data_IF_678984836668
#
_entry.id   IF_678984836668
#
_cell.length_a   1.000
_cell.length_b   1.000
_cell.length_c   1.000
_cell.angle_alpha   90.00
_cell.angle_beta   90.00
_cell.angle_gamma   90.00
#
_symmetry.space_group_name_H-M   'P 1'
#
loop_
_entity.id
_entity.type
_entity.pdbx_description
1 polymer ?
#
# COMPACT_ATOMS: atom_id res chain seq x y z
N UNK A 1 9.02 30.34 51.46
CA UNK A 1 8.44 29.09 50.78
C UNK A 1 9.25 29.14 49.45
N UNK A 2 9.27 27.22 49.62
CA UNK A 2 9.82 26.15 48.75
C UNK A 2 8.78 25.71 47.96
N UNK A 3 8.84 25.78 46.64
CA UNK A 3 7.97 24.77 46.36
C UNK A 3 8.57 24.04 45.36
N UNK A 4 8.16 22.64 45.33
CA UNK A 4 8.57 21.80 44.79
C UNK A 4 8.08 21.21 43.30
N UNK A 5 9.49 20.90 42.17
CA UNK A 5 9.49 20.39 41.06
C UNK A 5 9.27 19.00 41.17
N UNK A 6 8.17 18.63 40.41
CA UNK A 6 7.58 17.42 40.31
C UNK A 6 7.86 16.64 38.48
N UNK A 7 8.73 16.00 38.52
CA UNK A 7 9.42 14.91 37.63
C UNK A 7 8.10 14.44 37.04
N UNK A 8 7.73 15.03 35.95
CA UNK A 8 6.50 14.37 34.72
C UNK A 8 7.10 13.02 34.10
N UNK A 9 7.47 11.74 34.44
CA UNK A 9 7.98 10.55 33.68
C UNK A 9 7.85 10.28 32.24
N UNK A 10 7.98 9.63 31.36
CA UNK A 10 8.15 9.34 29.93
C UNK A 10 7.35 8.20 30.15
N UNK A 11 5.71 7.85 29.66
CA UNK A 11 5.74 6.40 29.30
C UNK A 11 4.79 7.04 28.48
N UNK A 12 5.02 6.34 27.32
CA UNK A 12 4.19 6.74 25.89
C UNK A 12 4.42 6.25 24.59
N UNK A 13 5.36 4.98 24.63
CA UNK A 13 6.05 4.37 23.45
C UNK A 13 5.67 2.82 23.63
N UNK A 14 4.86 2.29 24.66
CA UNK A 14 4.64 0.71 24.26
C UNK A 14 3.21 0.25 23.92
N UNK A 15 2.26 1.42 23.55
CA UNK A 15 0.84 1.02 23.08
C UNK A 15 0.88 0.82 21.90
N UNK A 16 1.61 1.92 21.24
CA UNK A 16 1.40 1.95 19.81
C UNK A 16 2.04 0.54 18.36
N UNK A 17 2.47 -0.59 19.45
CA UNK A 17 3.50 -1.64 18.72
C UNK A 17 2.43 -2.69 18.99
N UNK A 18 1.39 -2.77 19.90
CA UNK A 18 0.18 -3.92 19.98
C UNK A 18 -0.79 -3.43 19.53
N UNK A 19 -0.81 -1.92 19.14
CA UNK A 19 -2.67 -1.89 18.17
C UNK A 19 -2.14 -1.89 16.60
N UNK A 20 -0.91 -2.31 16.39
CA UNK A 20 -0.39 -2.23 15.24
C UNK A 20 -0.35 -3.90 14.76
N UNK A 21 0.15 -4.57 16.18
CA UNK A 21 -0.45 -6.54 16.05
C UNK A 21 -1.86 -6.52 16.17
N UNK A 22 -2.67 -5.82 16.61
CA UNK A 22 -3.92 -6.42 16.87
C UNK A 22 -4.95 -6.08 15.61
N UNK A 23 -4.15 -4.77 14.82
CA UNK A 23 -5.23 -4.75 13.56
C UNK A 23 -4.86 -5.65 12.32
N UNK A 24 -3.30 -6.05 12.19
CA UNK A 24 -2.84 -7.62 11.65
C UNK A 24 -3.59 -8.56 12.10
N UNK A 25 -4.11 -9.26 13.27
CA UNK A 25 -4.46 -10.42 13.43
C UNK A 25 -5.83 -10.48 13.02
N UNK A 26 -6.48 -9.33 13.21
CA UNK A 26 -7.90 -9.10 12.98
C UNK A 26 -7.81 -9.23 11.52
N UNK A 27 -7.36 -8.09 10.54
CA UNK A 27 -7.51 -8.78 8.99
C UNK A 27 -7.08 -10.16 8.38
N UNK A 28 -6.05 -11.11 9.31
CA UNK A 28 -6.25 -12.06 8.87
C UNK A 28 -7.17 -13.37 9.37
N UNK A 29 -7.88 -12.96 10.72
CA UNK A 29 -9.12 -13.80 10.95
C UNK A 29 -10.30 -13.60 9.98
N UNK A 30 -10.80 -12.20 9.07
CA UNK A 30 -11.22 -11.64 8.04
C UNK A 30 -11.10 -12.66 6.67
N UNK A 31 -10.22 -13.26 6.57
CA UNK A 31 -9.76 -14.10 5.57
C UNK A 31 -10.32 -14.98 5.51
N UNK A 32 -10.80 -15.78 6.33
CA UNK A 32 -11.36 -17.15 7.19
C UNK A 32 -12.83 -17.46 6.66
N UNK A 33 -13.90 -16.59 6.45
CA UNK A 33 -15.28 -16.43 5.93
C UNK A 33 -15.91 -16.53 4.60
N UNK A 34 -14.63 -16.83 3.83
CA UNK A 34 -15.04 -16.88 2.37
C UNK A 34 -15.58 -18.77 2.24
N UNK A 35 -16.12 -18.84 2.23
CA UNK A 35 -16.90 -20.57 2.09
C UNK A 35 -16.30 -20.91 0.89
N UNK A 36 -15.42 -22.15 1.09
CA UNK A 36 -14.64 -22.90 0.01
C UNK A 36 -15.86 -24.10 -0.04
N UNK A 37 -16.18 -24.27 -1.53
CA UNK A 37 -16.11 -25.28 -2.34
C UNK A 37 -14.85 -26.21 -2.05
N UNK A 38 -15.28 -27.09 -1.73
CA UNK A 38 -14.16 -28.57 -1.46
C UNK A 38 -13.58 -28.76 -3.03
N UNK A 39 -12.77 -27.84 -3.57
CA UNK A 39 -12.48 -28.14 -4.41
C UNK A 39 -11.13 -28.51 -4.39
N UNK A 40 -10.05 -29.68 -5.69
CA UNK A 40 -8.84 -29.72 -5.44
C UNK A 40 -8.25 -28.76 -5.08
N UNK A 41 -7.54 -29.54 -3.72
CA UNK A 41 -6.12 -28.53 -3.35
C UNK A 41 -5.83 -26.91 -3.47
N UNK A 42 -6.45 -26.37 -3.19
CA UNK A 42 -6.27 -24.99 -2.45
C UNK A 42 -4.86 -24.97 -2.66
N UNK A 43 -3.63 -23.69 -2.79
CA UNK A 43 -2.21 -23.72 -1.93
C UNK A 43 -2.21 -22.02 -1.84
N UNK A 44 -2.41 -21.54 -0.54
CA UNK A 44 -2.30 -20.35 -0.17
C UNK A 44 -0.42 -20.15 -0.09
N UNK A 45 -0.38 -18.98 -0.77
CA UNK A 45 1.03 -18.15 -0.87
C UNK A 45 1.63 -17.19 -0.22
N UNK A 46 1.75 -16.97 0.76
CA UNK A 46 2.30 -15.19 1.21
C UNK A 46 3.53 -15.02 1.01
N UNK A 47 3.35 -13.83 0.35
CA UNK A 47 4.92 -13.19 0.09
C UNK A 47 4.77 -12.20 0.53
N UNK A 48 5.91 -11.78 0.78
CA UNK A 48 6.34 -10.03 1.58
C UNK A 48 7.34 -9.82 0.31
N UNK A 49 7.03 -8.88 -0.58
CA UNK A 49 7.61 -8.35 -1.31
C UNK A 49 8.43 -6.63 -1.08
N UNK A 50 9.38 -6.82 -1.19
CA UNK A 50 10.32 -5.35 -0.83
C UNK A 50 9.60 -4.34 -2.16
N UNK A 51 8.74 -4.57 -2.41
CA UNK A 51 8.62 -3.15 -3.70
C UNK A 51 7.59 -2.15 -3.35
N UNK A 52 9.23 -1.09 -3.51
CA UNK A 52 8.96 0.62 -3.61
C UNK A 52 7.37 0.81 -4.23
N UNK A 53 6.52 0.98 -3.43
CA UNK A 53 5.21 1.53 -4.08
C UNK A 53 4.65 2.73 -3.35
N UNK A 54 4.66 3.59 -3.77
CA UNK A 54 3.89 5.00 -3.14
C UNK A 54 2.41 5.08 -3.15
N UNK A 55 1.76 5.41 -2.26
CA UNK A 55 0.69 5.86 -2.38
C UNK A 55 0.33 7.75 -2.30
N UNK A 56 0.15 8.27 -3.02
CA UNK A 56 -0.15 9.54 -2.40
C UNK A 56 -1.56 10.31 -2.44
N UNK A 57 -2.59 8.95 -2.71
CA UNK A 57 -3.62 9.12 -2.58
C UNK A 57 -3.82 9.83 -0.88
N UNK A 58 -4.80 10.64 -0.48
CA UNK A 58 -4.97 11.20 0.74
C UNK A 58 -5.61 12.82 0.76
N UNK A 59 -6.40 13.01 2.17
CA UNK A 59 -6.36 14.67 2.61
C UNK A 59 -5.31 15.22 2.88
N UNK A 60 -5.06 16.28 2.39
CA UNK A 60 -3.83 17.13 3.24
C UNK A 60 -4.22 18.38 3.83
N UNK A 61 -4.07 19.32 4.53
CA UNK A 61 -3.93 20.70 5.15
C UNK A 61 -2.31 21.08 5.30
N UNK A 62 -2.07 22.43 4.87
CA UNK A 62 -1.31 23.05 4.99
C UNK A 62 -1.52 24.81 5.40
N UNK A 63 -0.91 25.21 6.40
CA UNK A 63 -0.82 26.53 6.45
C UNK A 63 0.46 27.42 5.72
N UNK A 64 0.17 28.12 4.89
CA UNK A 64 1.64 28.57 3.87
C UNK A 64 1.43 30.24 3.99
N UNK A 65 2.44 30.57 4.69
CA UNK A 65 2.03 32.22 5.14
C UNK A 65 1.10 33.21 4.97
N UNK A 66 -0.11 32.32 6.49
CA UNK A 66 -1.21 32.76 6.42
C UNK A 66 -2.31 32.06 5.45
N UNK A 67 -2.00 31.66 4.62
CA UNK A 67 -3.29 30.61 3.48
C UNK A 67 -2.93 29.44 4.24
N UNK A 68 -4.47 29.18 4.52
CA UNK A 68 -5.12 27.89 4.94
C UNK A 68 -5.39 27.04 3.80
N UNK A 69 -4.54 25.69 3.30
CA UNK A 69 -4.57 25.18 2.20
C UNK A 69 -5.66 24.09 2.36
N UNK A 70 -6.79 23.27 1.59
CA UNK A 70 -7.02 22.22 2.06
C UNK A 70 -7.19 21.30 0.50
N UNK A 71 -6.53 20.12 0.51
CA UNK A 71 -7.06 19.35 -0.22
C UNK A 71 -6.99 17.72 -0.61
N UNK A 72 -7.58 17.38 -1.38
CA UNK A 72 -7.90 15.79 -1.35
C UNK A 72 -7.65 15.37 -2.75
N UNK A 73 -6.74 14.21 -2.81
CA UNK A 73 -6.08 13.50 -3.94
C UNK A 73 -6.17 12.14 -3.96
N UNK A 74 -6.45 11.69 -5.14
CA UNK A 74 -6.97 9.98 -5.17
C UNK A 74 -5.80 9.88 -6.48
N UNK A 75 -5.00 8.43 -6.01
CA UNK A 75 -4.14 8.20 -7.13
C UNK A 75 -4.84 7.09 -8.16
N UNK A 76 -4.96 6.65 -8.90
CA UNK A 76 -5.45 5.79 -9.67
C UNK A 76 -4.19 4.33 -9.98
N UNK A 77 -4.91 3.20 -10.48
CA UNK A 77 -4.01 1.86 -10.89
C UNK A 77 -2.87 2.30 -12.39
N UNK A 78 -2.80 3.30 -12.80
CA UNK A 78 -1.97 4.00 -13.75
C UNK A 78 -0.94 5.07 -13.31
N UNK A 79 -1.59 5.28 -11.99
CA UNK A 79 -0.17 6.26 -11.32
C UNK A 79 -0.72 7.45 -11.53
N UNK A 80 -2.21 8.01 -11.96
CA UNK A 80 -2.37 9.36 -12.29
C UNK A 80 -3.00 9.66 -11.29
N UNK A 81 -2.70 10.93 -11.13
CA UNK A 81 -3.09 11.91 -9.51
C UNK A 81 -4.59 12.52 -9.72
N UNK A 82 -5.85 12.44 -8.93
CA UNK A 82 -6.36 13.93 -9.66
C UNK A 82 -7.15 13.87 -7.99
N UNK A 83 -7.69 15.33 -8.08
CA UNK A 83 -7.78 15.85 -6.73
C UNK A 83 -8.90 17.09 -7.26
N UNK A 84 -9.28 17.82 -5.85
CA UNK A 84 -9.62 19.14 -5.73
C UNK A 84 -9.64 19.36 -4.84
N UNK A 85 -9.49 20.67 -4.29
CA UNK A 85 -9.10 21.30 -2.90
C UNK A 85 -9.43 22.64 -2.83
N UNK A 86 -9.57 23.69 -1.28
CA UNK A 86 -9.24 24.56 -1.65
C UNK A 86 -8.40 25.85 -0.73
N UNK A 87 -8.09 26.84 -0.82
CA UNK A 87 -7.12 27.82 -0.60
C UNK A 87 -7.81 29.07 0.40
N UNK A 88 -8.06 29.13 1.46
CA UNK A 88 -8.63 30.60 2.30
C UNK A 88 -7.03 31.61 2.84
N UNK A 89 -7.55 32.81 2.68
CA UNK A 89 -7.02 33.94 2.98
C UNK A 89 -7.42 35.19 3.58
N UNK A 90 -7.27 35.39 4.92
CA UNK A 90 -7.74 36.90 5.11
C UNK A 90 -6.50 37.67 4.79
N UNK A 91 -7.27 38.74 3.94
CA UNK A 91 -6.46 40.09 3.53
C UNK A 91 -6.93 41.14 3.99
N UNK A 92 -6.85 42.07 5.11
CA UNK A 92 -7.15 43.26 5.59
C UNK A 92 -9.37 43.12 5.80
N UNK A 93 -9.22 42.00 6.46
CA UNK A 93 -10.42 41.62 6.67
C UNK A 93 -10.87 41.27 5.71
N UNK A 94 -11.07 40.97 4.38
CA UNK A 94 -11.14 40.19 3.12
C UNK A 94 -11.25 38.83 3.12
N UNK A 95 -12.03 37.77 3.54
CA UNK A 95 -12.26 36.03 3.00
C UNK A 95 -12.07 35.90 1.98
N UNK A 96 -11.14 35.29 1.56
CA UNK A 96 -10.66 34.92 -0.41
C UNK A 96 -10.82 33.52 -0.43
N UNK A 97 -11.69 32.56 -0.79
CA UNK A 97 -11.87 31.45 -0.87
C UNK A 97 -11.49 30.87 -2.26
N UNK A 98 -10.24 29.78 -2.84
CA UNK A 98 -10.06 29.80 -3.78
C UNK A 98 -10.11 27.97 -4.21
N UNK A 99 -11.29 27.92 -5.14
CA UNK A 99 -11.46 26.00 -5.36
C UNK A 99 -10.61 25.64 -6.38
N UNK A 100 -9.68 25.03 -6.25
CA UNK A 100 -8.95 24.35 -7.27
C UNK A 100 -8.85 22.86 -7.36
N UNK A 101 -8.51 22.34 -8.51
CA UNK A 101 -8.15 21.19 -9.31
C UNK A 101 -6.83 20.64 -8.75
N UNK A 102 -6.17 19.81 -8.41
CA UNK A 102 -5.03 18.85 -9.16
C UNK A 102 -5.22 18.00 -9.87
N UNK A 103 -4.31 17.99 -10.47
CA UNK A 103 -3.51 16.52 -11.96
C UNK A 103 -2.27 16.79 -11.63
N UNK A 104 -2.51 15.01 -11.53
CA UNK A 104 -0.39 14.54 -11.42
C UNK A 104 -0.46 13.54 -12.01
N UNK A 105 0.85 13.04 -11.75
CA UNK A 105 1.26 11.55 -12.18
C UNK A 105 2.65 11.19 -11.70
N UNK A 106 2.54 10.02 -10.92
CA UNK A 106 3.88 9.51 -10.27
C UNK A 106 4.27 7.90 -11.23
N UNK A 107 5.08 8.02 -11.59
CA UNK A 107 5.88 7.25 -12.29
C UNK A 107 7.43 6.89 -11.59
N UNK A 108 7.57 5.27 -11.71
CA UNK A 108 8.70 4.93 -11.20
C UNK A 108 10.03 4.31 -12.49
N UNK A 109 11.70 4.94 -11.92
CA UNK A 109 12.17 4.29 -13.47
C UNK A 109 13.57 4.54 -12.70
N UNK A 110 14.18 3.10 -12.80
CA UNK A 110 15.43 2.87 -11.85
C UNK A 110 15.40 2.87 -10.36
N UNK A 111 14.38 2.51 -9.41
CA UNK A 111 14.04 2.83 -8.02
C UNK A 111 13.81 4.48 -8.14
N UNK A 112 13.85 5.04 -8.90
CA UNK A 112 13.37 6.75 -8.21
C UNK A 112 11.85 7.09 -8.95
N UNK A 113 11.15 7.45 -7.67
CA UNK A 113 9.86 7.47 -8.35
C UNK A 113 9.77 8.98 -8.12
N UNK A 114 9.52 9.38 -9.57
CA UNK A 114 9.17 10.67 -10.16
C UNK A 114 7.62 11.03 -10.18
N UNK A 115 7.34 12.01 -9.29
CA UNK A 115 6.17 12.73 -9.18
C UNK A 115 6.02 14.00 -9.99
N UNK A 116 5.04 14.39 -10.62
CA UNK A 116 4.82 15.73 -11.45
C UNK A 116 3.24 15.91 -11.08
N UNK A 117 3.19 16.95 -10.48
CA UNK A 117 1.85 17.34 -10.04
C UNK A 117 1.67 18.88 -10.78
N UNK A 118 0.87 19.24 -10.79
CA UNK A 118 0.02 20.32 -11.25
C UNK A 118 -1.21 21.00 -10.50
N UNK A 119 -1.51 22.17 -9.97
CA UNK A 119 -2.77 22.33 -8.93
C UNK A 119 -2.74 23.58 -9.77
N UNK A 120 -4.28 23.59 -10.29
CA UNK A 120 -4.77 24.90 -11.68
C UNK A 120 -6.15 25.69 -10.27
N UNK A 121 -5.70 26.48 -10.20
CA UNK A 121 -6.75 27.44 -9.95
C UNK A 121 -7.34 28.61 -9.88
N UNK A 122 -8.83 28.43 -10.13
CA UNK A 122 -9.36 29.99 -10.70
C UNK A 122 -10.71 30.05 -9.75
N UNK A 123 -10.68 31.58 -9.32
CA UNK A 123 -11.40 32.30 -8.35
C UNK A 123 -11.97 33.46 -8.86
N UNK A 124 -12.84 33.88 -8.41
CA UNK A 124 -13.44 34.94 -8.61
C UNK A 124 -13.47 35.67 -7.43
N UNK A 125 -13.34 37.00 -7.15
CA UNK A 125 -14.07 37.48 -5.52
C UNK A 125 -13.82 39.26 -6.01
N UNK A 126 -14.49 39.52 -5.10
CA UNK A 126 -15.10 41.12 -5.98
C UNK A 126 -14.00 41.89 -5.01
N UNK A 127 -12.91 42.54 -5.63
CA UNK A 127 -12.23 43.79 -5.13
C UNK A 127 -13.06 45.04 -5.09
N UNK A 128 -13.07 45.77 -3.94
CA UNK A 128 -13.89 47.24 -4.44
C UNK A 128 -14.95 47.32 -5.58
N UNK A 129 -15.39 46.24 -5.03
CA UNK A 129 -16.91 45.90 -5.87
C UNK A 129 -17.05 45.98 -7.24
N UNK A 130 -15.71 45.02 -7.95
CA UNK A 130 -15.59 44.70 -8.93
C UNK A 130 -15.38 43.08 -9.26
N UNK A 131 -16.19 42.72 -9.71
CA UNK A 131 -15.94 40.92 -10.02
C UNK A 131 -14.45 40.92 -10.60
N UNK A 132 -13.42 40.24 -9.76
CA UNK A 132 -12.24 39.98 -10.47
C UNK A 132 -11.53 38.66 -10.77
N UNK A 133 -11.41 38.34 -11.74
CA UNK A 133 -10.69 36.37 -12.07
C UNK A 133 -9.46 36.63 -11.60
N UNK A 134 -9.33 35.43 -10.76
CA UNK A 134 -8.04 35.02 -10.26
C UNK A 134 -7.93 33.85 -11.42
N UNK A 135 -6.17 33.33 -11.66
CA UNK A 135 -5.83 32.35 -11.63
C UNK A 135 -4.37 31.81 -11.16
N UNK A 136 -4.25 30.81 -10.71
CA UNK A 136 -2.71 30.76 -10.26
C UNK A 136 -2.40 29.34 -10.53
N UNK A 137 -1.58 28.72 -11.08
CA UNK A 137 -0.95 27.41 -11.03
C UNK A 137 0.35 27.36 -10.68
N UNK A 138 0.10 25.86 -10.25
CA UNK A 138 1.18 25.72 -9.18
C UNK A 138 2.29 24.39 -9.84
N UNK A 139 3.00 24.16 -10.01
CA UNK A 139 3.58 22.77 -10.57
C UNK A 139 4.75 21.85 -9.50
N UNK A 140 5.26 21.42 -9.51
CA UNK A 140 6.06 20.53 -8.54
C UNK A 140 6.54 19.60 -9.87
N UNK A 141 8.16 19.53 -10.03
CA UNK A 141 8.60 18.13 -10.02
C UNK A 141 9.38 17.58 -8.81
N UNK A 142 9.25 16.78 -8.34
CA UNK A 142 9.92 15.50 -7.09
C UNK A 142 10.44 14.22 -7.85
N UNK A 143 11.08 14.31 -6.85
CA UNK A 143 11.89 12.68 -6.62
C UNK A 143 11.90 12.47 -5.32
N UNK A 144 11.29 10.58 -5.05
CA UNK A 144 11.57 10.32 -3.98
C UNK A 144 13.06 9.38 -4.07
N UNK A 145 14.16 9.60 -2.69
CA UNK A 145 15.29 8.94 -3.22
C UNK A 145 14.82 7.94 -1.79
N UNK A 146 14.59 6.60 -2.07
CA UNK A 146 14.15 5.76 -0.90
C UNK A 146 15.09 5.13 -0.07
N UNK A 147 16.48 5.25 -0.29
CA UNK A 147 18.05 5.30 0.09
C UNK A 147 18.44 6.20 1.37
N UNK A 148 17.64 7.60 0.92
CA UNK A 148 17.80 8.95 2.11
C UNK A 148 16.62 8.86 2.86
N UNK A 149 15.08 8.29 2.05
CA UNK A 149 13.84 8.87 2.84
C UNK A 149 13.57 10.21 2.20
N UNK A 150 14.23 10.61 1.07
CA UNK A 150 14.65 12.06 1.11
C UNK A 150 13.23 12.52 -0.23
N UNK A 151 12.46 13.48 -0.53
CA UNK A 151 11.88 13.88 -1.33
C UNK A 151 12.37 15.35 -1.70
N UNK A 152 12.91 15.53 -3.34
CA UNK A 152 14.01 16.74 -3.67
C UNK A 152 13.15 16.97 -4.95
N UNK A 153 12.96 17.99 -5.30
CA UNK A 153 12.68 18.67 -6.69
C UNK A 153 12.31 20.14 -6.88
N UNK A 154 11.68 20.85 -7.45
CA UNK A 154 11.65 21.57 -8.00
C UNK A 154 9.72 22.56 -8.17
N UNK A 155 9.59 23.14 -7.52
CA UNK A 155 8.41 24.17 -7.23
C UNK A 155 7.80 25.02 -8.29
N UNK A 156 7.41 25.45 -9.02
CA UNK A 156 6.77 26.68 -10.17
C UNK A 156 5.57 26.92 -9.79
N UNK A 157 5.46 28.36 -9.06
CA UNK A 157 4.63 29.24 -9.34
C UNK A 157 3.76 30.26 -10.00
N UNK A 158 2.98 30.45 -10.58
CA UNK A 158 2.35 31.59 -11.82
C UNK A 158 1.54 32.17 -11.30
N UNK A 159 0.67 33.18 -11.15
CA UNK A 159 -0.25 34.26 -10.71
C UNK A 159 -0.13 35.79 -11.09
N UNK A 160 -1.23 35.99 -11.40
CA UNK A 160 -1.01 37.59 -12.24
C UNK A 160 -0.27 37.77 -12.91
N UNK A 161 0.31 36.94 -13.78
CA UNK A 161 1.47 37.25 -14.65
C UNK A 161 3.00 36.98 -14.06
N UNK A 162 3.36 37.11 -12.92
CA UNK A 162 4.23 36.56 -11.90
C UNK A 162 4.84 35.16 -12.40
N UNK A 163 6.42 34.83 -11.70
CA UNK A 163 6.33 33.59 -12.23
C UNK A 163 7.44 33.56 -11.01
N UNK A 164 7.64 32.30 -10.34
CA UNK A 164 8.15 32.12 -9.19
C UNK A 164 8.79 30.21 -9.24
N UNK A 165 9.83 29.86 -9.33
CA UNK A 165 10.44 28.93 -9.09
C UNK A 165 11.44 28.67 -7.90
N UNK A 166 11.71 27.57 -7.07
CA UNK A 166 12.04 27.30 -6.20
C UNK A 166 12.42 25.72 -5.71
N UNK A 167 13.51 25.44 -6.07
CA UNK A 167 13.76 23.72 -5.28
C UNK A 167 13.79 23.86 -4.07
N UNK A 168 13.79 22.41 -4.23
CA UNK A 168 13.47 21.97 -1.98
C UNK A 168 14.43 20.60 -2.21
N UNK A 169 14.73 19.94 -0.90
CA UNK A 169 15.00 18.75 -0.59
C UNK A 169 14.47 18.62 0.86
N UNK A 170 13.30 18.03 1.12
CA UNK A 170 12.44 17.75 2.42
C UNK A 170 12.49 16.12 2.73
N UNK A 171 12.63 16.16 3.81
CA UNK A 171 11.98 14.62 4.40
C UNK A 171 10.57 14.32 4.13
N UNK A 172 10.39 13.08 3.42
CA UNK A 172 8.91 12.02 3.65
C UNK A 172 8.26 12.81 4.56
N UNK A 173 7.45 13.58 4.46
CA UNK A 173 5.90 13.85 5.64
C UNK A 173 5.17 12.67 6.09
N UNK A 174 5.40 11.31 5.46
CA UNK A 174 4.64 10.37 5.56
C UNK A 174 5.20 9.73 6.53
N UNK A 175 5.37 9.39 7.58
CA UNK A 175 5.83 8.40 8.52
C UNK A 175 5.16 6.85 8.33
N UNK A 176 4.05 6.98 8.30
CA UNK A 176 3.28 5.63 7.39
C UNK A 176 3.36 5.01 6.46
N UNK A 177 4.28 5.99 5.55
CA UNK A 177 4.26 5.29 4.11
C UNK A 177 6.16 5.18 3.50
N UNK A 178 6.08 4.12 3.63
CA UNK A 178 7.76 3.85 3.57
C UNK A 178 8.45 2.88 2.27
N UNK A 179 7.33 2.89 1.37
CA UNK A 179 6.90 2.68 -0.03
C UNK A 179 6.84 0.57 0.37
N UNK A 180 7.58 0.01 1.29
CA UNK A 180 7.52 -1.47 1.63
C UNK A 180 5.47 -2.07 1.29
N UNK A 181 5.81 -3.09 0.72
CA UNK A 181 4.20 -3.93 0.21
C UNK A 181 4.42 -5.64 0.93
N UNK A 182 3.18 -5.44 0.79
CA UNK A 182 2.95 -7.39 1.39
C UNK A 182 2.07 -8.09 -0.22
N UNK A 183 2.40 -8.47 -0.30
CA UNK A 183 1.39 -9.80 -1.90
C UNK A 183 0.64 -10.81 -1.02
N UNK A 184 -0.31 -11.52 -0.93
CA UNK A 184 -0.71 -12.07 -0.56
C UNK A 184 -1.43 -12.82 -1.72
N UNK A 185 -1.21 -14.33 -1.94
CA UNK A 185 -2.04 -15.18 -3.52
C UNK A 185 -2.35 -16.09 -2.86
N UNK A 186 -3.59 -16.51 -3.00
CA UNK A 186 -4.45 -18.07 -2.90
C UNK A 186 -4.14 -18.50 -4.60
N UNK A 187 -3.94 -19.74 -4.28
CA UNK A 187 -3.89 -20.21 -6.24
C UNK A 187 -4.71 -21.63 -5.56
N UNK A 188 -5.89 -22.14 -6.45
CA UNK A 188 -6.08 -23.07 -7.22
C UNK A 188 -5.67 -23.62 -8.43
N UNK A 189 -5.12 -24.81 -8.41
CA UNK A 189 -5.08 -25.66 -9.63
C UNK A 189 -5.84 -26.39 -10.39
N UNK A 190 -6.54 -26.27 -11.62
CA UNK A 190 -6.87 -26.73 -12.17
C UNK A 190 -6.68 -28.00 -13.49
N UNK A 191 -6.71 -28.56 -14.52
CA UNK A 191 -6.37 -29.39 -15.19
C UNK A 191 -6.14 -27.96 -16.64
N UNK A 192 -4.79 -28.18 -16.41
CA UNK A 192 -3.75 -26.39 -17.29
C UNK A 192 -4.31 -25.43 -17.18
N UNK A 193 -4.98 -25.08 -15.92
CA UNK A 193 -5.25 -23.60 -15.42
C UNK A 193 -4.93 -23.06 -13.97
N UNK A 194 -4.37 -22.09 -14.04
CA UNK A 194 -4.24 -21.91 -12.31
C UNK A 194 -5.20 -20.39 -12.13
N UNK A 195 -6.01 -20.30 -11.22
CA UNK A 195 -7.28 -19.40 -10.92
C UNK A 195 -7.00 -18.91 -9.31
N UNK A 196 -7.43 -17.90 -8.72
CA UNK A 196 -7.43 -17.46 -7.43
C UNK A 196 -7.33 -16.31 -7.31
N UNK A 197 -6.25 -15.61 -5.73
CA UNK A 197 -6.97 -14.18 -5.68
C UNK A 197 -5.67 -13.54 -5.25
N UNK A 198 -5.24 -12.12 -5.28
CA UNK A 198 -4.37 -11.55 -4.98
C UNK A 198 -4.79 -10.30 -3.81
N UNK A 199 -3.74 -10.02 -2.53
CA UNK A 199 -3.95 -9.07 -1.81
C UNK A 199 -2.68 -8.09 -1.95
N UNK A 200 -2.76 -6.98 -2.54
CA UNK A 200 -1.72 -6.26 -1.95
C UNK A 200 -1.94 -5.08 -1.16
N UNK A 201 -1.29 -5.19 0.22
CA UNK A 201 -1.54 -4.31 1.20
C UNK A 201 -0.18 -3.43 1.26
N UNK A 202 -0.12 -1.86 1.08
CA UNK A 202 0.93 -0.83 0.62
C UNK A 202 1.20 -0.72 2.42
N UNK A 203 2.57 0.36 2.42
CA UNK A 203 2.42 0.58 3.82
C UNK A 203 1.54 1.43 4.57
N UNK A 204 0.95 2.14 3.65
CA UNK A 204 -0.25 2.82 4.59
C UNK A 204 -1.44 2.29 4.85
N UNK A 205 -1.44 0.79 4.96
CA UNK A 205 -2.43 0.12 5.32
C UNK A 205 -3.63 0.13 3.96
N UNK A 206 -3.29 0.96 2.83
CA UNK A 206 -4.20 0.34 1.71
C UNK A 206 -4.23 -0.97 0.88
N UNK A 207 -5.53 -1.29 1.04
CA UNK A 207 -5.61 -2.96 0.57
C UNK A 207 -5.78 -2.58 -1.05
N UNK A 208 -5.62 -3.59 -1.93
CA UNK A 208 -5.68 -3.79 -3.41
C UNK A 208 -5.71 -4.86 -3.48
N UNK A 209 -6.98 -5.53 -4.00
CA UNK A 209 -7.54 -6.98 -4.37
C UNK A 209 -7.77 -7.01 -5.47
N UNK A 210 -7.37 -8.54 -6.35
CA UNK A 210 -7.19 -8.51 -7.52
C UNK A 210 -7.55 -10.05 -7.80
N UNK A 211 -7.92 -10.49 -9.36
CA UNK A 211 -7.89 -11.87 -9.89
C UNK A 211 -6.39 -12.37 -10.04
N UNK A 212 -5.73 -13.54 -9.59
CA UNK A 212 -5.00 -13.90 -10.32
C UNK A 212 -5.35 -15.07 -10.92
N UNK A 213 -4.55 -15.17 -12.50
CA UNK A 213 -5.38 -15.90 -13.50
C UNK A 213 -3.84 -16.38 -14.28
N UNK A 214 -3.78 -17.90 -14.81
CA UNK A 214 -2.70 -18.46 -15.19
C UNK A 214 -2.66 -20.20 -15.99
N UNK A 215 -1.76 -20.25 -16.29
CA UNK A 215 -1.03 -21.85 -16.79
C UNK A 215 0.03 -22.37 -16.42
N UNK A 216 -0.27 -23.45 -16.53
CA UNK A 216 0.78 -24.27 -16.08
C UNK A 216 1.59 -24.47 -17.46
N UNK A 217 3.18 -23.84 -17.22
CA UNK A 217 3.98 -23.48 -18.67
C UNK A 217 5.28 -24.74 -18.11
N UNK A 218 5.73 -25.18 -19.07
CA UNK A 218 6.98 -25.73 -19.26
C UNK A 218 7.99 -25.22 -18.27
N UNK A 219 7.65 -24.07 -17.90
CA UNK A 219 9.22 -23.25 -16.98
C UNK A 219 8.51 -22.47 -15.82
N UNK A 220 7.84 -23.50 -15.29
CA UNK A 220 7.28 -23.09 -13.77
C UNK A 220 6.06 -22.72 -14.36
N UNK A 221 5.45 -22.08 -13.06
CA UNK A 221 3.86 -21.55 -13.35
C UNK A 221 3.86 -19.87 -13.49
N UNK A 222 3.48 -19.43 -14.47
CA UNK A 222 3.30 -17.65 -14.56
C UNK A 222 1.48 -17.69 -14.43
N UNK A 223 1.69 -16.68 -13.29
CA UNK A 223 -0.11 -16.41 -13.01
C UNK A 223 0.19 -14.72 -13.41
N UNK A 224 -0.77 -13.81 -13.65
CA UNK A 224 -1.37 -12.38 -13.64
C UNK A 224 -1.65 -12.32 -12.87
N UNK A 225 -1.53 -11.34 -11.61
CA UNK A 225 -2.45 -11.06 -10.80
C UNK A 225 -2.89 -9.40 -11.39
N UNK A 226 -4.25 -9.17 -11.28
CA UNK A 226 -4.89 -7.87 -12.07
C UNK A 226 -5.90 -7.17 -11.02
N UNK A 227 -5.47 -6.09 -10.43
CA UNK A 227 -6.69 -5.60 -9.55
C UNK A 227 -7.80 -5.15 -9.76
N UNK A 228 -8.49 -5.54 -9.18
CA UNK A 228 -9.86 -4.94 -9.13
C UNK A 228 -9.87 -3.26 -10.09
N UNK A 229 -11.27 -3.13 -10.58
CA UNK A 229 -11.61 -1.66 -11.34
C UNK A 229 -11.70 -0.75 -9.97
N UNK A 230 -11.50 -0.12 -9.76
CA UNK A 230 -11.51 1.47 -8.69
C UNK A 230 -12.70 1.97 -9.25
N UNK A 231 -13.41 2.71 -8.29
CA UNK A 231 -14.24 3.68 -9.24
C UNK A 231 -13.83 4.52 -9.40
N UNK A 232 -12.45 5.17 -9.59
CA UNK A 232 -11.67 5.48 -10.26
C UNK A 232 -11.27 5.22 -12.36
N UNK A 233 -11.47 4.11 -12.26
CA UNK A 233 -11.87 3.54 -13.09
C UNK A 233 -10.47 2.90 -13.92
N UNK A 234 -9.28 2.66 -12.98
CA UNK A 234 -8.15 1.64 -13.45
C UNK A 234 -7.60 0.65 -12.29
N UNK A 235 -7.55 -0.51 -12.84
CA UNK A 235 -7.21 -1.89 -12.17
C UNK A 235 -5.76 -0.91 -11.89
N UNK A 236 -5.76 -1.10 -10.01
CA UNK A 236 -4.91 -1.13 -9.17
C UNK A 236 -3.41 -1.86 -9.44
N UNK A 237 -3.98 -2.78 -9.73
CA UNK A 237 -2.69 -3.80 -9.81
C UNK A 237 -2.29 -4.35 -11.25
N UNK A 238 -1.15 -4.72 -12.26
CA UNK A 238 -0.98 -5.82 -12.96
C UNK A 238 0.45 -6.60 -12.37
N UNK A 239 0.34 -7.38 -12.22
CA UNK A 239 1.86 -7.99 -11.75
C UNK A 239 1.82 -9.51 -12.62
N UNK A 240 2.58 -9.87 -13.19
CA UNK A 240 3.54 -10.93 -13.32
C UNK A 240 3.79 -11.62 -12.30
N UNK A 241 3.43 -13.37 -11.52
CA UNK A 241 4.01 -13.81 -10.79
C UNK A 241 4.89 -15.17 -11.34
N UNK A 242 5.95 -15.17 -10.76
CA UNK A 242 6.76 -16.52 -11.65
C UNK A 242 7.37 -17.47 -10.57
N UNK A 243 6.93 -18.79 -10.43
CA UNK A 243 6.64 -19.26 -9.71
C UNK A 243 7.87 -20.68 -10.13
N UNK A 244 9.20 -21.00 -9.07
CA UNK A 244 10.34 -22.33 -9.66
C UNK A 244 9.11 -23.70 -9.76
N UNK A 245 10.08 -24.82 -10.15
CA UNK A 245 9.14 -25.65 -10.28
C UNK A 245 8.61 -26.91 -8.37
N UNK A 246 9.77 -26.15 -7.76
CA UNK A 246 9.34 -25.99 -6.60
C UNK A 246 8.07 -25.43 -5.34
N UNK A 247 7.37 -24.47 -6.48
CA UNK A 247 6.31 -23.93 -6.11
C UNK A 247 6.71 -22.67 -5.33
N UNK A 248 7.75 -21.96 -5.48
CA UNK A 248 8.36 -21.02 -4.67
C UNK A 248 8.21 -19.79 -5.77
N UNK A 249 8.00 -18.36 -4.95
CA UNK A 249 8.19 -17.63 -6.05
C UNK A 249 9.25 -16.98 -6.21
N UNK A 250 10.00 -16.95 -7.85
CA UNK A 250 11.17 -16.64 -7.93
C UNK A 250 10.97 -15.25 -8.31
N UNK A 251 10.03 -14.41 -8.58
CA UNK A 251 9.84 -13.02 -9.23
C UNK A 251 8.54 -12.50 -9.53
N UNK A 252 8.41 -11.35 -9.04
CA UNK A 252 7.37 -10.60 -9.46
C UNK A 252 7.66 -9.62 -10.70
N UNK A 253 6.95 -9.19 -11.73
CA UNK A 253 7.07 -8.23 -12.37
C UNK A 253 5.47 -6.96 -12.74
N UNK A 254 6.04 -5.99 -13.22
CA UNK A 254 4.48 -5.54 -13.24
C UNK A 254 4.31 -4.13 -12.91
N UNK A 255 3.12 -3.64 -12.77
CA UNK A 255 3.15 -1.97 -11.95
C UNK A 255 1.75 -2.39 -10.98
N UNK A 256 2.26 -1.71 -10.03
CA UNK A 256 1.45 -1.02 -9.20
C UNK A 256 0.73 0.48 -9.35
N UNK A 257 -0.08 0.90 -9.43
CA UNK A 257 -0.50 2.51 -9.49
C UNK A 257 0.09 3.04 -10.20
N UNK A 258 0.72 2.48 -11.21
CA UNK A 258 1.71 3.47 -12.30
C UNK A 258 3.38 3.23 -12.34
N UNK A 259 3.41 2.44 -10.93
CA UNK A 259 4.94 2.18 -10.54
C UNK A 259 5.07 1.11 -11.18
N UNK A 260 6.17 0.87 -11.72
CA UNK A 260 7.19 -1.00 -12.11
C UNK A 260 6.88 -1.26 -10.56
N UNK A 261 6.50 -2.10 -10.32
CA UNK A 261 6.40 -3.66 -9.00
C UNK A 261 7.92 -4.33 -10.06
N UNK A 262 9.19 -4.44 -9.14
CA UNK A 262 9.97 -5.08 -9.84
C UNK A 262 10.50 -6.15 -8.10
N UNK A 263 10.26 -7.36 -8.56
CA UNK A 263 11.19 -8.19 -7.31
C UNK A 263 11.68 -9.73 -8.01
N UNK A 264 12.76 -9.71 -7.04
CA UNK A 264 13.29 -11.24 -7.16
C UNK A 264 13.84 -11.71 -5.86
N UNK A 265 13.73 -12.57 -5.77
CA UNK A 265 13.81 -14.00 -4.99
C UNK A 265 13.69 -14.91 -4.86
N UNK A 266 14.10 -15.75 -3.70
CA UNK A 266 13.15 -16.98 -3.16
C UNK A 266 12.69 -16.78 -1.94
N UNK A 267 11.19 -17.20 -1.96
CA UNK A 267 10.74 -16.71 -0.97
C UNK A 267 10.29 -18.40 -0.41
N UNK A 268 11.11 -19.12 0.70
CA UNK A 268 10.59 -20.32 1.16
C UNK A 268 9.33 -20.44 1.30
N UNK A 269 8.18 -21.19 1.19
CA UNK A 269 7.10 -21.50 1.31
C UNK A 269 7.56 -21.59 3.16
N UNK A 270 6.19 -20.87 3.45
CA UNK A 270 5.78 -21.56 4.91
C UNK A 270 4.66 -22.65 4.68
N UNK A 271 5.12 -23.62 4.58
CA UNK A 271 4.40 -24.66 4.60
C UNK A 271 2.86 -24.68 5.35
N UNK A 272 1.56 -25.13 4.72
CA UNK A 272 0.60 -24.50 5.84
C UNK A 272 0.41 -25.03 6.90
N UNK A 273 0.70 -24.23 7.85
CA UNK A 273 0.29 -24.47 9.56
C UNK A 273 -1.02 -26.14 9.48
N UNK A 274 -1.86 -25.84 8.51
CA UNK A 274 -3.04 -27.12 8.73
C UNK A 274 -2.72 -28.93 8.58
N UNK A 275 -1.60 -28.63 7.72
CA UNK A 275 -0.80 -29.96 7.73
C UNK A 275 0.15 -30.17 9.49
N UNK A 276 -1.19 -30.58 10.19
CA UNK A 276 -0.26 -31.22 11.40
C UNK A 276 0.32 -32.48 11.22
N UNK A 277 1.63 -32.11 11.83
CA UNK A 277 2.34 -33.26 11.44
C UNK A 277 1.74 -34.52 12.10
N UNK A 278 1.38 -35.87 11.35
CA UNK A 278 0.74 -36.84 11.80
C UNK A 278 2.08 -37.01 12.95
N UNK A 279 0.93 -37.26 13.91
CA UNK A 279 1.42 -37.33 15.53
C UNK A 279 2.11 -38.82 15.22
N UNK A 280 3.59 -38.76 15.95
CA UNK A 280 4.17 -39.72 16.02
C UNK A 280 3.46 -41.32 16.27
N UNK A 281 3.18 -41.99 15.19
CA UNK A 281 2.72 -43.21 15.19
C UNK A 281 2.35 -43.96 16.93
N UNK A 282 1.38 -44.19 17.17
CA UNK A 282 0.89 -44.37 18.55
C UNK A 282 1.55 -45.88 18.37
N UNK A 283 2.62 -46.22 19.18
CA UNK A 283 3.92 -47.42 19.65
C UNK A 283 2.39 -48.27 19.57
N UNK A 284 2.59 -49.00 18.06
CA UNK A 284 1.57 -50.59 18.37
C UNK A 284 1.82 -51.09 19.85
N UNK A 285 0.34 -51.67 20.13
CA UNK A 285 0.45 -52.18 21.83
C UNK A 285 1.38 -53.27 21.98
N UNK A 286 2.13 -53.60 22.66
CA UNK A 286 2.83 -54.55 22.74
C UNK A 286 1.40 -55.90 22.89
N UNK A 287 1.80 -56.89 21.99
CA UNK A 287 1.35 -58.06 21.96
C UNK A 287 0.71 -58.57 23.64
N UNK A 288 -0.78 -58.90 23.71
CA UNK A 288 -1.21 -58.72 25.09
C UNK A 288 -0.37 -60.19 25.94
N UNK A 289 -0.34 -59.84 27.08
CA UNK A 289 0.71 -61.17 27.94
C UNK A 289 -0.70 -61.95 28.23
N UNK A 290 -0.13 -63.20 27.59
CA UNK A 290 -1.32 -64.10 27.94
C UNK A 290 -0.87 -64.39 29.53
N UNK A 291 -2.46 -64.89 29.84
CA UNK A 291 -3.04 -64.63 31.63
C UNK A 291 -2.17 -65.99 32.00
N UNK A 292 -1.86 -66.08 33.11
CA UNK A 292 -1.15 -67.21 33.85
C UNK A 292 -2.15 -67.91 33.93
N UNK A 293 -1.98 -69.53 33.91
CA UNK A 293 -3.03 -70.60 33.92
C UNK A 293 -3.34 -70.52 35.62
N UNK A 294 -4.47 -71.00 35.91
CA UNK A 294 -4.92 -70.86 37.03
C UNK A 294 -4.22 -72.39 37.93
N UNK A 295 -4.15 -71.99 39.26
CA UNK A 295 -3.57 -72.73 40.31
C UNK A 295 -4.26 -74.03 40.59
N UNK A 296 -3.33 -75.14 40.01
CA UNK A 296 -3.67 -76.82 40.39
C UNK A 296 -3.58 -76.80 41.55
N UNK A 297 -4.41 -77.54 42.05
CA UNK A 297 -4.16 -78.42 43.87
C UNK A 297 -4.29 -79.32 43.35
#
# INVERSE_FOLDING_TARGET
MQTNNGHAGKQESEDNDMNKKIGLMALLGMLGAFGFSESAGAESYTNTLPVGIWDLSGTYSQKLNGLDVGYTVEQDGKGKITGTGYAEADIDGVSIVLNFAVKGKIKSKNGVYAIAQKISAKATAEVNGKKTKFKATYQIKAEINTGTGMLSGTMKVSALGEKISVSFLEPLADENMDGTSVLITTLSRTTGKVVGDALLTLSNGRIIYGDVKGKDGKNGLKVKAKGEKTNVGSKGMALQLIFGDSGELKSVKGKVSGQKAAWSGSVSQNPDPGTTPSGPEEPESPPGEIPPPPPTF
#
